data_IF_424847857927
#
_entry.id   IF_424847857927
#
_cell.length_a   1.000
_cell.length_b   1.000
_cell.length_c   1.000
_cell.angle_alpha   90.00
_cell.angle_beta   90.00
_cell.angle_gamma   90.00
#
_symmetry.space_group_name_H-M   'P 1'
#
loop_
_entity.id
_entity.type
_entity.pdbx_description
1 polymer ?
#
# COMPACT_ATOMS: atom_id res chain seq x y z
N UNK A 1 6.46 14.21 2.55
CA UNK A 1 4.83 14.21 2.46
C UNK A 1 4.94 14.05 4.28
N UNK A 2 3.56 14.48 4.62
CA UNK A 2 2.72 14.51 6.06
C UNK A 2 1.68 14.29 6.15
N UNK A 3 1.04 13.49 6.63
CA UNK A 3 -0.33 13.48 6.61
C UNK A 3 -1.13 13.47 8.22
N UNK A 4 -1.51 14.33 8.46
CA UNK A 4 -2.71 14.75 9.84
C UNK A 4 -4.24 13.94 9.69
N UNK A 5 -4.98 13.98 10.71
CA UNK A 5 -6.52 13.42 10.76
C UNK A 5 -6.53 12.19 12.08
N UNK A 6 -7.58 12.13 12.43
CA UNK A 6 -7.55 10.90 12.90
C UNK A 6 -7.60 9.71 12.70
N UNK A 7 -6.50 8.43 13.68
CA UNK A 7 -5.97 7.45 13.03
C UNK A 7 -5.63 7.72 11.37
N UNK A 8 -4.98 9.05 10.78
CA UNK A 8 -3.89 8.85 10.34
C UNK A 8 -2.99 7.71 10.17
N UNK A 9 -2.14 7.51 10.78
CA UNK A 9 -1.17 6.32 10.53
C UNK A 9 -2.58 4.85 10.00
N UNK A 10 -3.15 4.22 10.91
CA UNK A 10 -3.95 3.34 10.62
C UNK A 10 -4.46 3.25 9.44
N UNK A 11 -4.74 4.50 9.08
CA UNK A 11 -5.83 4.46 8.33
C UNK A 11 -4.65 4.53 6.83
N UNK A 12 -4.09 4.98 6.64
CA UNK A 12 -2.97 4.96 5.34
C UNK A 12 -2.29 4.01 5.45
N UNK A 13 -1.53 3.01 6.33
CA UNK A 13 -1.22 1.29 6.41
C UNK A 13 -2.14 0.87 5.78
N UNK A 14 -3.79 0.87 6.02
CA UNK A 14 -4.61 -0.14 5.79
C UNK A 14 -4.85 0.72 4.33
N UNK A 15 -4.86 1.56 3.33
CA UNK A 15 -4.54 2.09 2.23
C UNK A 15 -3.85 1.48 1.41
N UNK A 16 -2.42 1.63 2.02
CA UNK A 16 -1.24 1.10 1.07
C UNK A 16 -1.30 -0.24 0.94
N UNK A 17 -1.65 -0.93 2.07
CA UNK A 17 -1.82 -2.86 1.71
C UNK A 17 -0.33 -3.37 2.66
N UNK A 18 -0.46 -4.76 2.21
CA UNK A 18 0.90 -5.33 2.85
C UNK A 18 2.00 -5.00 2.39
N UNK A 19 2.95 -4.97 2.81
CA UNK A 19 4.62 -4.28 2.44
C UNK A 19 4.83 -5.18 1.47
N UNK A 20 4.60 -6.43 0.93
CA UNK A 20 5.44 -7.39 -0.40
C UNK A 20 3.69 -7.13 -0.94
N UNK A 21 3.88 -6.29 -2.03
CA UNK A 21 2.92 -6.20 -3.07
C UNK A 21 2.28 -7.06 -3.69
N UNK A 22 3.01 -8.34 -3.29
CA UNK A 22 2.81 -9.88 -3.94
C UNK A 22 1.27 -10.06 -2.71
N UNK A 23 1.01 -9.69 -2.10
CA UNK A 23 0.62 -10.23 -0.67
C UNK A 23 -0.47 -9.38 -0.43
N UNK A 24 -0.49 -7.74 -1.15
CA UNK A 24 -1.38 -6.97 -0.98
C UNK A 24 -2.97 -7.04 -1.56
N UNK A 25 -3.69 -6.94 -0.84
CA UNK A 25 -5.32 -7.04 -1.91
C UNK A 25 -5.39 -6.20 -2.36
N UNK A 26 -6.19 -6.25 -3.37
CA UNK A 26 -7.12 -5.56 -4.47
C UNK A 26 -7.17 -4.33 -4.12
N UNK A 27 -7.15 -3.03 -4.45
CA UNK A 27 -7.63 -1.71 -4.20
C UNK A 27 -6.59 -1.12 -3.26
N UNK A 28 -5.85 -1.75 -2.85
CA UNK A 28 -4.65 -1.27 -1.84
C UNK A 28 -3.48 -0.69 -2.74
N UNK A 29 -3.07 0.84 -2.73
CA UNK A 29 -1.71 1.37 -3.43
C UNK A 29 -0.82 -0.18 -3.52
N UNK A 30 -0.71 -0.99 -3.02
CA UNK A 30 0.72 -1.94 -3.26
C UNK A 30 0.00 -3.16 -4.09
N UNK A 31 -1.21 -3.28 -3.85
CA UNK A 31 -1.72 -4.42 -4.52
C UNK A 31 -1.98 -4.05 -5.81
N UNK A 32 -2.45 -3.12 -6.53
CA UNK A 32 -2.64 -2.27 -7.80
C UNK A 32 -1.16 -2.04 -8.63
N UNK A 33 -0.40 -1.28 -7.51
CA UNK A 33 0.95 -0.93 -8.70
C UNK A 33 2.48 -1.16 -7.56
N UNK A 34 1.98 -1.98 -6.89
CA UNK A 34 3.20 -2.62 -6.08
C UNK A 34 3.83 -3.53 -6.94
N UNK A 35 3.47 -4.68 -7.82
CA UNK A 35 3.81 -5.78 -8.69
C UNK A 35 5.39 -4.82 -8.91
N UNK A 36 6.09 -5.69 -8.99
CA UNK A 36 7.58 -5.71 -9.42
C UNK A 36 7.83 -6.36 -10.42
N UNK A 37 7.17 -5.88 -12.12
CA UNK A 37 7.47 -6.69 -13.09
C UNK A 37 8.85 -6.67 -13.09
N UNK A 38 9.52 -8.25 -12.66
CA UNK A 38 10.76 -8.88 -12.36
C UNK A 38 11.79 -8.37 -13.39
N UNK A 39 12.84 -7.40 -12.82
CA UNK A 39 13.93 -7.12 -14.04
C UNK A 39 14.63 -8.51 -15.26
N UNK A 40 14.09 -8.28 -16.37
CA UNK A 40 14.44 -9.24 -17.56
C UNK A 40 15.83 -8.64 -18.03
#
# INVERSE_FOLDING_TARGET
MAWRGVDAIAVARRLIGSTNGREADPGTIRGDYGMDMGST
#
